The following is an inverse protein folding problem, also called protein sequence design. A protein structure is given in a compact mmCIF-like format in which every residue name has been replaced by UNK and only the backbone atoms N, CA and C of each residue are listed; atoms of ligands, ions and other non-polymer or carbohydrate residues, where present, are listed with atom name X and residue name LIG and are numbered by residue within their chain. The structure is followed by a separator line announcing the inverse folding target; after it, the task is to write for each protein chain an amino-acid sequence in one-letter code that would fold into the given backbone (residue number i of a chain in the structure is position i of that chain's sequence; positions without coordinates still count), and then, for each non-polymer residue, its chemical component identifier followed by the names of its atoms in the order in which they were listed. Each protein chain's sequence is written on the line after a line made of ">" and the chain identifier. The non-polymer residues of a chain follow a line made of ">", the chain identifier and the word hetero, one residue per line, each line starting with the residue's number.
data_IF_202305768417
#
_entry.id   IF_202305768417
#
_cell.length_a   1.000
_cell.length_b   1.000
_cell.length_c   1.000
_cell.angle_alpha   90.00
_cell.angle_beta   90.00
_cell.angle_gamma   90.00
#
_symmetry.space_group_name_H-M   'P 1'
#
loop_
_entity.id
_entity.type
_entity.pdbx_description
1 polymer ?
#
# COMPACT_ATOMS: atom_id res chain seq x y z
N UNK A 1 1.22 9.14 35.63
CA UNK A 1 -0.54 9.90 36.09
C UNK A 1 -1.54 9.04 34.58
N UNK A 2 -1.96 8.74 35.23
CA UNK A 2 -3.21 8.09 34.35
C UNK A 2 -4.13 9.20 33.88
N UNK A 3 -4.87 9.62 32.31
CA UNK A 3 -5.49 10.54 32.39
C UNK A 3 -7.17 10.09 32.75
N UNK A 4 -8.33 10.53 32.29
CA UNK A 4 -9.32 10.97 32.87
C UNK A 4 -10.27 9.76 31.90
N UNK A 5 -9.55 9.82 30.35
CA UNK A 5 -10.11 8.61 29.35
C UNK A 5 -9.62 7.76 29.64
N UNK A 6 -8.41 7.35 29.86
CA UNK A 6 -7.50 5.71 30.27
C UNK A 6 -8.20 5.44 31.73
N UNK A 7 -8.56 5.60 32.67
CA UNK A 7 -9.35 5.68 33.68
C UNK A 7 -10.83 4.93 33.43
N UNK A 8 -11.28 5.67 32.42
CA UNK A 8 -13.01 5.51 32.33
C UNK A 8 -12.50 4.02 31.75
N UNK A 9 -11.81 3.95 30.48
CA UNK A 9 -11.30 2.75 29.18
C UNK A 9 -11.39 1.68 30.22
N UNK A 10 -10.15 1.62 31.22
CA UNK A 10 -9.78 0.50 32.79
C UNK A 10 -11.49 0.06 33.20
N UNK A 11 -11.91 0.91 33.64
CA UNK A 11 -13.09 0.85 34.04
C UNK A 11 -14.35 0.10 33.41
N UNK A 12 -14.57 0.03 32.54
CA UNK A 12 -15.21 -0.06 31.53
C UNK A 12 -14.50 -1.70 30.95
N UNK A 13 -13.16 -1.81 30.87
CA UNK A 13 -12.64 -3.59 30.77
C UNK A 13 -13.08 -4.00 32.04
N UNK A 14 -12.87 -3.91 33.19
CA UNK A 14 -12.90 -4.20 34.16
C UNK A 14 -14.26 -5.10 34.43
N UNK A 15 -15.03 -4.23 34.39
CA UNK A 15 -16.90 -4.20 33.96
C UNK A 15 -17.21 -5.12 33.26
N UNK A 16 -16.65 -5.33 32.06
CA UNK A 16 -17.28 -6.41 31.00
C UNK A 16 -16.43 -7.47 31.42
N UNK A 17 -15.38 -8.04 31.52
CA UNK A 17 -14.59 -8.72 32.26
C UNK A 17 -15.29 -9.80 33.41
N UNK A 18 -15.56 -8.64 34.49
CA UNK A 18 -17.03 -9.04 35.63
C UNK A 18 -18.16 -9.58 35.46
N UNK A 19 -18.63 -9.00 34.33
CA UNK A 19 -19.94 -9.19 33.93
C UNK A 19 -19.57 -10.94 33.02
N UNK A 20 -18.69 -11.36 32.04
CA UNK A 20 -18.37 -12.50 31.12
C UNK A 20 -17.91 -13.65 32.63
N UNK A 21 -17.33 -13.20 33.23
CA UNK A 21 -17.25 -14.19 34.53
C UNK A 21 -18.25 -14.86 35.04
N UNK A 22 -19.18 -14.08 35.49
CA UNK A 22 -20.58 -14.59 36.17
C UNK A 22 -21.56 -14.90 35.46
N UNK A 23 -21.19 -14.81 33.65
CA UNK A 23 -22.21 -15.61 32.99
C UNK A 23 -21.80 -16.88 32.42
N UNK A 24 -20.51 -17.03 32.67
CA UNK A 24 -19.81 -18.20 32.63
C UNK A 24 -18.57 -18.85 33.71
N UNK A 25 -18.86 -19.07 34.58
CA UNK A 25 -17.84 -19.88 35.76
C UNK A 25 -16.76 -20.67 34.97
N UNK A 26 -16.75 -21.54 34.28
CA UNK A 26 -16.05 -22.54 33.47
C UNK A 26 -14.74 -21.76 32.26
N UNK A 27 -15.16 -20.80 32.00
CA UNK A 27 -14.87 -19.98 30.73
C UNK A 27 -13.00 -20.32 31.14
N UNK A 28 -12.64 -20.44 30.10
CA UNK A 28 -10.80 -20.55 29.82
C UNK A 28 -10.06 -18.24 29.78
N UNK A 29 -9.34 -18.33 30.65
CA UNK A 29 -9.11 -16.59 30.91
C UNK A 29 -8.90 -16.35 29.56
N UNK A 30 -8.47 -17.40 28.80
CA UNK A 30 -8.29 -16.65 27.34
C UNK A 30 -9.27 -16.17 26.13
N UNK A 31 -10.44 -17.21 26.75
CA UNK A 31 -11.67 -16.46 25.78
C UNK A 31 -12.15 -15.24 26.55
N UNK A 32 -12.11 -14.63 27.65
CA UNK A 32 -12.84 -13.67 27.93
C UNK A 32 -12.53 -12.73 27.14
N UNK A 33 -13.05 -11.70 26.62
CA UNK A 33 -13.19 -10.61 26.02
C UNK A 33 -13.06 -9.66 26.57
N UNK A 34 -11.96 -8.21 27.03
CA UNK A 34 -11.96 -7.12 27.47
C UNK A 34 -12.45 -5.92 26.75
N UNK A 35 -12.76 -6.10 25.58
CA UNK A 35 -12.91 -5.11 24.51
C UNK A 35 -14.77 -5.00 25.18
N UNK A 36 -15.19 -3.86 25.07
CA UNK A 36 -16.44 -3.19 25.19
C UNK A 36 -17.05 -3.93 23.30
N UNK A 37 -18.10 -3.74 23.42
CA UNK A 37 -18.56 -4.03 21.98
C UNK A 37 -18.61 -2.36 21.56
N UNK A 38 -18.44 -1.68 21.86
CA UNK A 38 -18.36 0.06 20.72
C UNK A 38 -16.55 0.14 20.47
N UNK A 39 -15.57 -0.51 21.68
CA UNK A 39 -14.04 -0.24 21.30
C UNK A 39 -13.84 -1.40 20.04
N UNK A 40 -14.75 -2.34 20.06
CA UNK A 40 -14.70 -3.81 19.33
C UNK A 40 -15.25 -2.98 17.64
N UNK A 41 -15.96 -1.94 17.63
CA UNK A 41 -17.06 -1.71 16.57
C UNK A 41 -15.79 -0.35 16.09
N UNK A 42 -14.53 0.08 16.89
CA UNK A 42 -13.63 1.37 16.55
C UNK A 42 -12.92 0.51 15.90
N UNK A 43 -12.52 -0.23 16.81
CA UNK A 43 -11.28 -1.38 16.33
C UNK A 43 -11.26 -1.80 15.20
N UNK A 44 -12.42 -2.61 14.96
CA UNK A 44 -12.97 -3.27 13.34
C UNK A 44 -13.53 -2.40 12.49
N UNK A 45 -14.51 -1.32 12.59
CA UNK A 45 -14.84 -1.18 11.52
C UNK A 45 -14.15 0.49 11.52
N UNK A 46 -14.39 1.30 12.56
CA UNK A 46 -13.96 2.65 12.04
C UNK A 46 -12.82 3.14 11.83
N UNK A 47 -11.69 2.47 12.36
CA UNK A 47 -10.34 2.78 12.22
C UNK A 47 -9.80 1.66 10.95
N UNK A 48 -10.53 0.74 10.79
CA UNK A 48 -10.50 0.02 9.35
C UNK A 48 -11.30 0.44 7.99
N UNK A 49 -11.68 1.89 8.29
CA UNK A 49 -12.88 2.24 7.51
C UNK A 49 -11.78 3.06 6.02
N UNK A 50 -10.81 2.33 5.53
CA UNK A 50 -10.14 2.28 5.05
C UNK A 50 -10.60 1.94 2.76
N UNK A 51 -11.46 1.43 2.63
CA UNK A 51 -12.35 1.01 1.81
C UNK A 51 -12.67 2.37 0.99
N UNK A 52 -11.71 2.79 0.04
CA UNK A 52 -12.02 3.58 -0.83
C UNK A 52 -11.96 2.85 -2.34
N UNK A 53 -12.97 3.27 -3.37
CA UNK A 53 -13.44 2.80 -3.93
C UNK A 53 -11.82 3.47 -5.38
N UNK A 54 -11.44 2.64 -5.40
CA UNK A 54 -9.94 2.50 -6.55
C UNK A 54 -10.31 2.24 -7.84
N UNK A 55 -10.24 3.46 -8.78
CA UNK A 55 -10.62 3.57 -10.11
C UNK A 55 -10.12 3.12 -10.93
N UNK A 56 -8.76 2.93 -10.36
CA UNK A 56 -7.24 2.82 -11.52
C UNK A 56 -7.57 1.11 -11.77
N UNK A 57 -8.44 0.49 -12.28
CA UNK A 57 -8.36 -0.52 -13.23
C UNK A 57 -7.12 -0.82 -13.76
N UNK A 58 -5.90 -1.71 -13.60
CA UNK A 58 -4.80 -1.66 -14.34
C UNK A 58 -3.35 -1.88 -13.60
N UNK A 59 -3.26 -1.94 -14.78
CA UNK A 59 -1.50 -2.81 -13.81
C UNK A 59 -0.63 -1.23 -14.50
N UNK A 60 0.21 -0.82 -13.34
CA UNK A 60 1.08 0.56 -13.04
C UNK A 60 1.52 0.92 -14.62
N UNK A 61 1.69 0.32 -15.68
CA UNK A 61 2.76 0.63 -16.88
C UNK A 61 1.23 0.70 -17.79
N UNK A 62 0.17 0.19 -17.76
CA UNK A 62 -1.18 0.20 -18.43
C UNK A 62 -1.65 1.90 -18.13
N UNK A 63 -1.73 2.44 -16.80
CA UNK A 63 -1.97 3.81 -16.06
C UNK A 63 -0.90 5.19 -17.12
N UNK A 64 0.12 3.98 -16.77
CA UNK A 64 1.55 4.75 -17.62
C UNK A 64 0.91 5.83 -19.23
N UNK A 65 1.02 4.20 -19.86
CA UNK A 65 0.49 3.98 -21.36
C UNK A 65 -0.57 5.17 -21.29
N UNK A 66 -1.36 4.87 -20.87
CA UNK A 66 -2.29 6.04 -20.76
C UNK A 66 -2.31 7.95 -20.48
N UNK A 67 -1.04 8.03 -19.63
CA UNK A 67 -0.95 9.28 -19.45
C UNK A 67 0.09 9.82 -21.16
N UNK A 68 0.64 8.79 -21.23
CA UNK A 68 1.54 8.95 -22.67
C UNK A 68 0.75 9.44 -23.87
N UNK A 69 -0.27 8.66 -23.93
CA UNK A 69 -1.54 8.93 -24.98
C UNK A 69 -1.82 10.16 -24.73
N UNK A 70 -2.24 10.76 -23.77
CA UNK A 70 -2.95 11.83 -22.95
C UNK A 70 -2.03 13.36 -23.38
N UNK A 71 -0.73 13.56 -23.31
CA UNK A 71 0.14 13.78 -22.46
C UNK A 71 1.54 13.40 -23.44
N UNK A 72 2.11 13.67 -24.45
CA UNK A 72 3.26 12.44 -24.84
C UNK A 72 4.42 13.27 -24.81
N UNK A 73 4.27 14.69 -25.31
CA UNK A 73 5.53 15.84 -24.95
C UNK A 73 5.72 16.39 -23.74
N UNK A 74 4.69 16.32 -22.98
CA UNK A 74 4.60 16.72 -21.56
C UNK A 74 5.89 15.92 -21.11
N UNK A 75 6.68 16.87 -19.55
CA UNK A 75 8.07 16.37 -19.22
C UNK A 75 7.35 15.38 -18.05
N UNK A 76 8.30 13.74 -18.06
CA UNK A 76 7.81 13.12 -17.30
C UNK A 76 8.72 13.27 -16.28
N UNK A 77 9.88 13.46 -15.82
CA UNK A 77 10.67 13.39 -15.21
C UNK A 77 12.30 14.59 -15.42
N UNK A 78 12.85 14.51 -14.51
CA UNK A 78 13.86 15.90 -14.52
C UNK A 78 14.88 15.37 -13.70
N UNK A 79 15.88 14.98 -14.17
CA UNK A 79 17.11 14.91 -13.26
C UNK A 79 18.37 16.23 -13.73
N UNK A 80 18.98 16.70 -12.57
CA UNK A 80 19.98 17.73 -12.66
C UNK A 80 19.26 18.96 -14.03
N UNK A 81 20.29 18.99 -15.41
CA UNK A 81 19.96 19.65 -16.55
C UNK A 81 19.30 18.87 -17.58
N UNK A 82 18.74 17.13 -17.50
CA UNK A 82 18.05 16.61 -18.14
C UNK A 82 16.64 16.31 -17.75
N UNK A 83 15.81 16.56 -18.80
CA UNK A 83 14.51 16.06 -18.69
C UNK A 83 13.94 14.79 -19.81
N UNK A 84 12.93 14.26 -19.93
CA UNK A 84 12.29 13.14 -20.76
C UNK A 84 11.25 13.70 -20.81
N UNK A 85 10.67 13.54 -21.97
CA UNK A 85 9.27 13.36 -21.75
C UNK A 85 8.35 12.05 -21.73
N UNK A 86 7.09 12.11 -21.44
CA UNK A 86 6.28 10.58 -21.37
C UNK A 86 6.72 10.08 -22.89
N UNK A 87 6.54 10.21 -23.35
CA UNK A 87 6.91 9.58 -25.03
C UNK A 87 7.81 8.86 -25.11
N UNK A 88 8.99 10.10 -24.89
CA UNK A 88 10.16 9.13 -24.58
C UNK A 88 10.64 8.24 -23.69
N UNK A 89 10.37 8.65 -22.34
CA UNK A 89 10.39 7.70 -21.45
C UNK A 89 9.48 6.29 -21.57
N UNK A 90 8.69 6.23 -22.10
CA UNK A 90 7.48 5.03 -22.59
C UNK A 90 8.54 4.39 -23.71
N UNK A 91 9.15 5.31 -24.53
CA UNK A 91 9.67 3.82 -26.04
C UNK A 91 10.75 3.58 -25.40
N UNK A 92 12.10 4.36 -24.56
CA UNK A 92 13.08 3.74 -24.10
C UNK A 92 12.33 2.53 -23.14
N UNK A 93 11.42 3.18 -22.04
CA UNK A 93 11.39 1.43 -20.99
C UNK A 93 10.73 0.17 -21.95
N UNK A 94 10.03 0.50 -23.05
CA UNK A 94 9.29 -0.63 -23.57
C UNK A 94 10.69 -1.13 -24.86
N UNK A 95 11.57 -0.73 -25.30
CA UNK A 95 13.00 -0.98 -25.81
C UNK A 95 13.63 -1.72 -24.57
N UNK A 96 13.71 -1.88 -23.79
CA UNK A 96 14.41 -2.52 -22.54
C UNK A 96 13.70 -4.07 -22.11
N UNK A 97 12.32 -3.53 -22.32
CA UNK A 97 11.23 -4.53 -21.82
C UNK A 97 11.38 -5.60 -22.58
N UNK A 98 11.61 -5.13 -24.57
CA UNK A 98 11.97 -6.51 -25.01
C UNK A 98 12.85 -6.61 -25.21
N UNK A 99 14.29 -5.94 -24.57
CA UNK A 99 15.44 -6.43 -24.50
C UNK A 99 15.35 -7.53 -23.40
N UNK A 100 15.29 -7.74 -22.45
CA UNK A 100 14.75 -8.04 -21.14
C UNK A 100 14.18 -9.49 -21.02
N UNK A 101 12.96 -9.13 -22.14
CA UNK A 101 12.12 -10.63 -22.50
C UNK A 101 12.79 -11.94 -23.67
N UNK A 102 13.86 -10.98 -24.64
CA UNK A 102 14.40 -11.49 -24.92
C UNK A 102 15.67 -12.45 -24.65
N UNK A 103 16.27 -12.04 -23.37
CA UNK A 103 17.08 -13.00 -22.03
C UNK A 103 15.89 -13.71 -21.46
N UNK A 104 15.39 -14.19 -21.57
CA UNK A 104 14.17 -14.72 -20.99
C UNK A 104 13.89 -14.52 -19.74
N UNK A 105 13.83 -12.66 -19.32
CA UNK A 105 12.69 -12.39 -18.20
C UNK A 105 11.47 -12.39 -18.49
N UNK A 106 10.96 -12.61 -17.80
CA UNK A 106 9.18 -12.93 -17.32
C UNK A 106 8.58 -12.62 -16.14
N UNK A 107 7.70 -12.88 -16.13
CA UNK A 107 6.48 -12.70 -14.49
C UNK A 107 7.47 -13.51 -13.74
N UNK A 108 7.82 -12.81 -12.46
CA UNK A 108 8.04 -13.41 -11.46
C UNK A 108 9.91 -13.68 -11.45
N UNK A 109 10.25 -13.19 -12.56
CA UNK A 109 11.88 -12.79 -12.64
C UNK A 109 12.18 -12.28 -11.67
N UNK A 110 13.40 -12.01 -11.25
CA UNK A 110 14.20 -11.34 -10.55
C UNK A 110 15.02 -10.57 -11.55
N UNK A 111 14.59 -9.21 -11.40
CA UNK A 111 15.79 -8.55 -12.18
C UNK A 111 16.80 -7.59 -11.37
N UNK A 112 18.01 -7.64 -10.72
CA UNK A 112 18.90 -6.55 -10.21
C UNK A 112 19.09 -5.05 -11.12
N UNK A 113 18.88 -3.98 -10.22
CA UNK A 113 19.12 -3.00 -10.61
C UNK A 113 20.33 -2.32 -10.12
N UNK A 114 21.66 -2.19 -10.82
CA UNK A 114 22.24 -0.97 -10.10
C UNK A 114 22.47 -0.28 -10.94
N UNK A 115 22.31 1.12 -9.87
CA UNK A 115 22.73 2.63 -10.78
C UNK A 115 21.81 3.69 -9.67
N UNK A 116 23.10 4.67 -9.62
CA UNK A 116 22.65 6.16 -9.04
C UNK A 116 21.54 6.30 -9.13
N UNK A 117 20.45 7.41 -8.83
CA UNK A 117 19.36 8.51 -9.03
C UNK A 117 19.78 8.94 -10.53
N UNK A 118 18.70 8.62 -11.29
CA UNK A 118 19.22 9.17 -13.33
C UNK A 118 17.99 8.74 -13.18
N UNK A 119 17.82 9.74 -14.97
CA UNK A 119 17.10 9.52 -15.80
C UNK A 119 16.63 7.35 -16.21
N UNK A 120 17.87 7.26 -16.35
CA UNK A 120 18.03 5.71 -16.61
C UNK A 120 17.40 4.84 -15.54
N UNK A 121 17.78 5.15 -14.71
CA UNK A 121 17.09 4.80 -13.33
C UNK A 121 15.25 4.31 -13.72
N UNK A 122 14.93 5.34 -13.95
CA UNK A 122 13.34 5.83 -14.33
C UNK A 122 12.79 4.66 -14.83
N UNK A 123 13.79 4.35 -16.71
CA UNK A 123 13.87 3.75 -17.88
C UNK A 123 13.66 2.13 -17.16
N UNK A 124 14.57 2.13 -16.19
CA UNK A 124 14.51 0.78 -15.79
C UNK A 124 13.72 -0.04 -15.13
N UNK A 125 13.09 1.01 -14.08
CA UNK A 125 11.54 0.75 -13.14
C UNK A 125 10.83 0.24 -13.72
N UNK A 126 9.91 1.35 -14.93
CA UNK A 126 9.46 1.10 -16.00
C UNK A 126 9.44 -0.19 -17.07
N UNK A 127 10.74 -0.85 -17.21
CA UNK A 127 10.66 -1.76 -18.28
C UNK A 127 11.20 -2.89 -17.95
N UNK A 128 11.31 -3.02 -16.48
CA UNK A 128 11.04 -4.32 -15.26
C UNK A 128 9.70 -4.69 -15.05
#
# INVERSE_FOLDING_TARGET
>A
YFNEGTINRIQNHLLQILIQMTKSLDSKLFEITHLTAEEQILLLEEWNHTQVNYSAEGMIHTIFEEQVKKTPEAIAAIYENEQITYKELEKRANQLAHYLQKHGVGPESLVGVYMGRSLQMMIALLGI
#
